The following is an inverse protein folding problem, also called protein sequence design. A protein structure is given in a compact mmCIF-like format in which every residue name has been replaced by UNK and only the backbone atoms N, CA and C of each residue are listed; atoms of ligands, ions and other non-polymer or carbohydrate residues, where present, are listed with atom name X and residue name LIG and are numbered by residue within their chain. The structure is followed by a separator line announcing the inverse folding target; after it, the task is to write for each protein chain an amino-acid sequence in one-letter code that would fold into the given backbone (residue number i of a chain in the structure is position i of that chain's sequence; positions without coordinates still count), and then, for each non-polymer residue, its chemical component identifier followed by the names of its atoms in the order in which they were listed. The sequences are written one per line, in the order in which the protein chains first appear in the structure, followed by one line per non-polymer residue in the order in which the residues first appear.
data_IF_034681689852
#
_entry.id   IF_034681689852
#
_cell.length_a   1.000
_cell.length_b   1.000
_cell.length_c   1.000
_cell.angle_alpha   90.00
_cell.angle_beta   90.00
_cell.angle_gamma   90.00
#
_symmetry.space_group_name_H-M   'P 1'
#
loop_
_entity.id
_entity.type
_entity.pdbx_description
1 polymer ?
#
# COMPACT_ATOMS: atom_id res chain seq x y z
N UNK A 1 -24.49 -48.97 21.80
CA UNK A 1 -25.17 -47.69 21.54
C UNK A 1 -24.23 -46.65 21.11
N UNK A 2 -24.08 -46.22 20.18
CA UNK A 2 -23.67 -45.28 19.20
C UNK A 2 -23.88 -44.30 18.67
N UNK A 3 -23.66 -43.12 19.69
CA UNK A 3 -24.22 -41.84 18.86
C UNK A 3 -23.77 -41.29 17.65
N UNK A 4 -24.02 -41.01 16.70
CA UNK A 4 -23.24 -40.35 15.41
C UNK A 4 -23.50 -39.42 15.67
N UNK A 5 -22.76 -38.27 16.16
CA UNK A 5 -22.97 -36.62 15.71
C UNK A 5 -23.27 -36.46 14.06
N UNK A 6 -24.17 -36.06 13.97
CA UNK A 6 -24.46 -35.58 12.56
C UNK A 6 -24.31 -34.29 12.23
N UNK A 7 -23.20 -33.76 11.70
CA UNK A 7 -23.07 -32.25 11.28
C UNK A 7 -23.55 -32.16 10.33
N UNK A 8 -24.96 -31.29 10.12
CA UNK A 8 -25.64 -30.89 9.13
C UNK A 8 -24.81 -29.56 9.24
N UNK A 9 -24.35 -29.21 7.62
CA UNK A 9 -23.16 -28.07 7.33
C UNK A 9 -24.64 -26.96 6.07
N UNK A 10 -25.30 -27.06 6.35
CA UNK A 10 -26.12 -26.36 5.88
C UNK A 10 -27.41 -25.31 6.73
N UNK A 11 -27.07 -24.08 7.29
CA UNK A 11 -27.67 -23.44 7.89
C UNK A 11 -26.50 -22.03 8.76
N UNK A 12 -25.68 -21.60 8.32
CA UNK A 12 -25.35 -19.88 8.66
C UNK A 12 -25.58 -18.80 8.04
N UNK A 13 -26.53 -18.82 7.23
CA UNK A 13 -26.71 -17.53 7.13
C UNK A 13 -28.08 -17.21 7.16
N UNK A 14 -28.57 -16.34 8.31
CA UNK A 14 -29.46 -15.49 8.69
C UNK A 14 -29.28 -14.58 9.75
N UNK A 15 -29.42 -13.26 9.36
CA UNK A 15 -30.00 -12.06 9.80
C UNK A 15 -29.78 -11.53 11.21
N UNK A 16 -29.08 -10.42 11.62
CA UNK A 16 -28.65 -9.90 12.47
C UNK A 16 -29.29 -8.65 12.02
N UNK A 17 -30.51 -8.03 12.02
CA UNK A 17 -31.35 -7.06 11.77
C UNK A 17 -31.05 -6.09 12.84
N UNK A 18 -30.01 -4.98 12.82
CA UNK A 18 -29.85 -4.10 14.03
C UNK A 18 -31.21 -2.83 13.89
N UNK A 19 -31.88 -2.78 14.49
CA UNK A 19 -32.90 -1.56 14.75
C UNK A 19 -31.82 -0.38 15.05
N UNK A 20 -31.96 0.83 14.12
CA UNK A 20 -31.77 1.88 14.30
C UNK A 20 -32.75 2.74 15.16
N UNK A 21 -32.40 3.23 16.11
CA UNK A 21 -33.34 4.04 17.08
C UNK A 21 -32.76 5.52 15.86
N UNK A 22 -33.43 6.42 15.25
CA UNK A 22 -33.45 7.80 14.87
C UNK A 22 -33.18 8.65 15.58
N UNK A 23 -32.34 8.97 16.18
CA UNK A 23 -32.17 10.63 16.80
C UNK A 23 -31.98 12.08 15.60
N UNK A 24 -33.55 12.78 14.96
CA UNK A 24 -33.29 13.90 14.50
C UNK A 24 -33.01 14.99 15.40
N UNK A 25 -31.91 15.55 14.68
CA UNK A 25 -31.26 16.98 15.00
C UNK A 25 -30.98 17.74 13.38
N UNK A 26 -31.37 19.16 13.09
CA UNK A 26 -30.99 20.05 12.81
C UNK A 26 -30.47 19.67 11.27
N UNK A 27 -31.03 20.38 10.46
CA UNK A 27 -30.91 21.03 9.10
C UNK A 27 -29.67 22.32 9.68
N UNK A 28 -29.03 21.89 8.54
CA UNK A 28 -27.57 23.22 8.36
C UNK A 28 -26.98 23.15 7.15
N UNK A 29 -27.26 23.99 6.52
CA UNK A 29 -27.47 24.44 4.85
C UNK A 29 -26.31 24.07 4.44
N UNK A 30 -26.80 23.50 3.32
CA UNK A 30 -26.33 22.58 2.01
C UNK A 30 -25.32 24.64 1.39
N UNK A 31 -23.99 24.57 1.63
CA UNK A 31 -23.05 25.78 1.07
C UNK A 31 -23.17 24.79 -0.26
N UNK A 32 -23.45 25.38 -1.70
CA UNK A 32 -22.91 25.09 -2.96
C UNK A 32 -21.53 25.44 -2.95
N UNK A 33 -20.68 25.05 -2.91
CA UNK A 33 -19.27 25.27 -3.36
C UNK A 33 -19.03 25.10 -4.94
N UNK A 34 -19.15 26.04 -5.73
CA UNK A 34 -19.33 26.32 -6.91
C UNK A 34 -17.91 25.76 -7.62
N UNK A 35 -17.85 24.82 -7.95
CA UNK A 35 -16.94 23.79 -8.94
C UNK A 35 -16.09 25.38 -9.85
N UNK A 36 -14.93 25.45 -9.09
CA UNK A 36 -14.27 26.30 -10.11
C UNK A 36 -13.74 25.04 -11.56
N UNK A 37 -14.11 25.52 -12.56
CA UNK A 37 -13.16 24.27 -13.55
C UNK A 37 -11.46 24.62 -13.93
N UNK A 38 -11.10 23.62 -12.69
CA UNK A 38 -9.72 23.05 -12.99
C UNK A 38 -10.48 22.30 -14.57
N UNK A 39 -9.10 22.88 -15.22
CA UNK A 39 -9.56 21.81 -16.36
C UNK A 39 -8.97 20.25 -16.10
N UNK A 40 -9.70 19.56 -15.66
CA UNK A 40 -9.23 17.83 -15.52
C UNK A 40 -9.15 17.48 -16.83
N UNK A 41 -7.74 17.37 -17.42
CA UNK A 41 -7.45 16.96 -18.53
C UNK A 41 -7.51 15.39 -17.93
N UNK A 42 -8.72 15.37 -18.95
CA UNK A 42 -9.03 13.59 -19.19
C UNK A 42 -7.68 13.12 -19.49
N UNK A 43 -7.26 12.07 -18.46
CA UNK A 43 -6.42 10.56 -18.53
C UNK A 43 -7.13 10.35 -19.90
N UNK A 44 -6.07 9.15 -20.95
CA UNK A 44 -6.12 8.27 -22.05
C UNK A 44 -7.31 7.26 -21.10
N UNK A 45 -8.35 6.71 -21.72
CA UNK A 45 -8.38 5.70 -21.39
C UNK A 45 -7.74 4.43 -21.51
N UNK A 46 -7.77 3.69 -20.35
CA UNK A 46 -6.67 2.33 -20.58
C UNK A 46 -7.75 1.05 -20.03
N UNK A 47 -7.40 -0.02 -20.41
CA UNK A 47 -7.99 -1.24 -19.95
C UNK A 47 -7.14 -1.95 -19.28
N UNK A 48 -7.34 -2.18 -17.69
CA UNK A 48 -6.29 -2.89 -16.77
C UNK A 48 -5.64 -3.90 -17.26
N UNK A 49 -4.26 -3.95 -17.36
CA UNK A 49 -3.77 -5.13 -17.85
C UNK A 49 -3.02 -4.82 -19.25
N UNK A 50 -3.27 -3.44 -19.90
CA UNK A 50 -3.18 -3.02 -21.46
C UNK A 50 -1.46 -3.23 -21.60
N UNK A 51 -0.20 -2.52 -20.60
CA UNK A 51 0.88 -3.02 -20.59
C UNK A 51 0.89 -4.23 -19.59
N UNK A 52 2.37 -4.24 -20.04
CA UNK A 52 2.28 -5.85 -19.48
C UNK A 52 4.32 -6.07 -19.22
N UNK A 53 5.03 -4.53 -19.46
CA UNK A 53 6.18 -4.52 -19.26
C UNK A 53 6.89 -3.06 -19.36
N UNK A 54 7.69 -2.95 -18.58
CA UNK A 54 8.38 -1.13 -18.74
C UNK A 54 9.37 -0.96 -19.69
N UNK A 55 10.04 -0.22 -19.91
CA UNK A 55 11.36 0.51 -20.38
C UNK A 55 12.48 -0.60 -19.38
N UNK A 56 13.20 -0.59 -20.39
CA UNK A 56 14.85 -1.34 -19.54
C UNK A 56 14.58 -0.59 -18.11
N UNK A 57 15.13 -1.23 -16.79
CA UNK A 57 14.73 -0.87 -15.40
C UNK A 57 16.07 0.13 -15.22
N UNK A 58 16.23 0.96 -14.32
CA UNK A 58 17.17 1.56 -14.08
C UNK A 58 17.69 1.10 -12.67
N UNK A 59 18.91 1.31 -12.08
CA UNK A 59 19.71 1.35 -10.78
C UNK A 59 20.33 2.51 -10.50
N UNK A 60 20.01 2.73 -9.03
CA UNK A 60 20.96 3.77 -8.40
C UNK A 60 21.60 3.19 -6.92
N UNK A 61 22.39 3.37 -6.64
CA UNK A 61 22.90 3.44 -4.99
C UNK A 61 22.32 4.68 -4.37
N UNK A 62 21.49 4.20 -3.53
CA UNK A 62 20.57 4.77 -2.19
C UNK A 62 20.75 4.69 -0.67
N UNK A 63 21.22 4.99 0.01
CA UNK A 63 21.51 5.02 1.28
C UNK A 63 22.42 3.24 1.61
N UNK A 64 21.57 2.39 2.21
CA UNK A 64 21.85 1.53 2.14
C UNK A 64 21.95 0.24 0.98
N UNK A 65 20.89 0.53 -0.31
CA UNK A 65 20.36 -0.23 -0.96
C UNK A 65 21.30 0.12 -2.68
N UNK A 66 21.61 -0.18 -3.17
CA UNK A 66 21.24 -0.37 -4.53
C UNK A 66 19.92 -0.58 -5.13
N UNK A 67 19.01 0.53 -5.71
CA UNK A 67 17.70 0.62 -5.93
C UNK A 67 17.37 0.68 -7.34
N UNK A 68 16.79 -0.58 -7.67
CA UNK A 68 15.97 -1.18 -9.37
C UNK A 68 14.49 -0.33 -9.18
N UNK A 69 14.50 0.56 -10.11
CA UNK A 69 13.34 1.30 -10.53
C UNK A 69 13.11 1.31 -11.84
N UNK A 70 11.76 1.11 -12.00
CA UNK A 70 11.70 1.98 -13.33
C UNK A 70 10.86 3.24 -13.29
N UNK A 71 11.08 3.77 -14.99
CA UNK A 71 11.24 5.41 -14.92
C UNK A 71 10.14 5.64 -16.17
N UNK A 72 9.04 6.78 -16.05
CA UNK A 72 8.79 7.14 -17.03
C UNK A 72 7.80 8.01 -17.36
N UNK A 73 7.88 9.30 -18.21
CA UNK A 73 7.75 10.40 -18.68
C UNK A 73 8.87 11.20 -18.58
N UNK A 74 8.86 12.63 -18.81
CA UNK A 74 9.90 13.66 -19.22
C UNK A 74 10.88 13.55 -17.86
N UNK A 75 11.89 13.69 -17.36
CA UNK A 75 12.53 13.51 -16.74
C UNK A 75 12.82 15.11 -15.67
N UNK A 76 12.67 15.99 -15.98
CA UNK A 76 12.03 17.43 -15.82
C UNK A 76 10.69 17.85 -15.31
N UNK A 77 9.88 16.77 -15.32
CA UNK A 77 8.39 16.83 -15.25
C UNK A 77 8.36 16.85 -13.41
N UNK A 78 7.27 17.10 -13.25
CA UNK A 78 6.86 17.19 -11.67
C UNK A 78 7.07 15.58 -11.05
N UNK A 79 7.71 15.16 -10.20
CA UNK A 79 8.28 14.04 -9.71
C UNK A 79 6.85 13.34 -8.85
N UNK A 80 6.50 12.26 -9.66
CA UNK A 80 5.62 11.28 -8.43
C UNK A 80 6.41 9.89 -8.37
N UNK A 81 6.30 9.29 -7.12
CA UNK A 81 6.98 8.02 -6.22
C UNK A 81 5.52 7.18 -6.24
N UNK A 82 5.43 6.27 -6.99
CA UNK A 82 4.59 4.97 -6.90
C UNK A 82 5.38 3.59 -6.01
N UNK A 83 4.36 3.18 -5.17
CA UNK A 83 4.81 2.10 -4.21
C UNK A 83 4.40 1.21 -3.93
N UNK A 84 4.64 0.00 -4.29
CA UNK A 84 4.09 -1.25 -4.18
C UNK A 84 4.29 -2.08 -2.64
N UNK A 85 3.02 -2.93 -2.74
CA UNK A 85 2.94 -3.38 -0.95
C UNK A 85 3.43 -4.78 -1.38
N UNK A 86 3.27 -5.64 -0.04
CA UNK A 86 3.27 -6.90 -0.06
C UNK A 86 1.95 -7.74 -0.64
N UNK A 87 1.78 -8.91 -1.06
CA UNK A 87 2.98 -9.33 -2.05
C UNK A 87 2.71 -9.14 -3.55
N UNK A 88 3.13 -7.68 -3.68
CA UNK A 88 2.75 -7.19 -5.14
C UNK A 88 4.42 -6.88 -5.07
N UNK A 89 4.26 -5.94 -6.45
CA UNK A 89 5.58 -5.55 -7.50
C UNK A 89 5.51 -4.09 -7.82
N UNK A 90 6.39 -3.91 -8.17
CA UNK A 90 6.31 -2.64 -9.90
C UNK A 90 5.36 -2.62 -10.84
N UNK A 91 4.67 -3.71 -11.08
CA UNK A 91 3.85 -4.13 -11.89
C UNK A 91 2.40 -3.90 -11.78
N UNK A 92 2.22 -3.79 -10.58
CA UNK A 92 1.06 -2.75 -10.12
C UNK A 92 0.90 -1.57 -10.80
N UNK A 93 2.07 -1.08 -11.14
CA UNK A 93 1.69 0.48 -11.69
C UNK A 93 1.95 0.60 -13.11
N UNK A 94 2.23 -0.85 -14.02
CA UNK A 94 2.28 -0.69 -15.11
C UNK A 94 1.34 -0.04 -16.03
N UNK A 95 0.12 -0.04 -15.54
CA UNK A 95 -0.83 1.17 -16.63
C UNK A 95 -1.02 2.58 -16.02
N UNK A 96 -0.94 2.43 -14.65
CA UNK A 96 -0.63 3.65 -13.96
C UNK A 96 0.46 5.12 -14.65
N UNK A 97 1.29 3.93 -14.79
CA UNK A 97 3.21 4.90 -15.07
C UNK A 97 3.15 5.92 -16.61
N UNK A 98 2.08 4.98 -17.70
CA UNK A 98 2.16 5.75 -18.85
C UNK A 98 1.05 6.82 -18.52
N UNK A 99 0.11 6.58 -17.78
CA UNK A 99 -0.99 7.65 -17.76
C UNK A 99 -0.60 8.96 -17.32
N UNK A 100 0.29 8.92 -16.21
CA UNK A 100 0.95 9.97 -15.61
C UNK A 100 1.82 10.88 -16.24
N UNK A 101 2.74 9.78 -16.61
CA UNK A 101 3.41 10.47 -18.22
C UNK A 101 2.95 11.29 -19.22
N UNK A 102 1.92 10.89 -19.63
CA UNK A 102 0.92 11.27 -20.69
C UNK A 102 1.01 12.81 -20.17
N UNK A 103 0.78 13.10 -18.94
CA UNK A 103 0.30 14.05 -18.20
C UNK A 103 1.50 15.10 -17.63
N UNK A 104 2.96 14.79 -18.30
CA UNK A 104 4.04 15.48 -17.74
C UNK A 104 4.81 15.26 -16.72
N UNK A 105 3.82 14.10 -15.86
CA UNK A 105 4.87 13.66 -14.67
C UNK A 105 6.29 12.79 -15.23
N UNK A 106 7.39 13.29 -13.85
CA UNK A 106 8.05 12.40 -13.83
C UNK A 106 7.96 11.08 -12.83
N UNK A 107 7.70 10.06 -13.52
CA UNK A 107 7.26 8.92 -12.60
C UNK A 107 8.35 8.19 -12.38
N UNK A 108 8.64 7.73 -11.15
CA UNK A 108 9.72 6.59 -10.54
C UNK A 108 8.87 5.26 -9.88
N UNK A 109 8.99 4.31 -9.59
CA UNK A 109 8.30 3.04 -9.49
C UNK A 109 9.32 1.91 -8.77
N UNK A 110 9.87 2.90 -7.96
CA UNK A 110 11.16 1.49 -7.42
C UNK A 110 10.86 -0.05 -6.89
N UNK A 111 11.44 -0.57 -6.62
CA UNK A 111 11.34 -2.05 -5.86
C UNK A 111 11.46 -1.64 -4.53
N UNK A 112 10.57 -1.71 -3.64
CA UNK A 112 10.96 -2.18 -2.11
C UNK A 112 12.38 -2.73 -1.83
N UNK A 113 12.89 -2.26 -0.89
CA UNK A 113 13.94 -3.46 0.03
C UNK A 113 13.44 -5.04 -0.25
N UNK A 114 14.10 -6.09 -0.52
CA UNK A 114 13.65 -7.35 -0.94
C UNK A 114 12.81 -7.87 -1.87
N UNK A 115 13.18 -6.75 -2.57
CA UNK A 115 11.75 -6.97 -3.96
C UNK A 115 12.95 -6.99 -5.23
N UNK A 116 12.90 -7.70 -6.42
CA UNK A 116 12.61 -7.69 -7.64
C UNK A 116 14.65 -7.42 -7.58
N UNK A 117 15.37 -6.41 -8.26
CA UNK A 117 16.95 -6.36 -8.53
C UNK A 117 17.48 -5.33 -7.61
N UNK A 118 16.70 -4.80 -6.56
CA UNK A 118 17.04 -4.02 -5.24
C UNK A 118 18.11 -4.78 -4.57
N UNK A 119 19.17 -4.57 -4.08
CA UNK A 119 20.16 -5.11 -3.13
C UNK A 119 20.53 -4.33 -2.19
N UNK A 120 21.07 -4.87 -0.71
CA UNK A 120 22.00 -4.22 0.01
C UNK A 120 23.19 -4.12 0.03
N UNK A 121 23.54 -2.81 -0.14
CA UNK A 121 24.93 -2.68 -0.65
C UNK A 121 26.07 -3.42 0.09
N UNK A 122 25.84 -4.01 1.52
CA UNK A 122 26.53 -4.93 1.90
C UNK A 122 25.72 -6.18 2.72
N UNK A 123 26.50 -7.05 2.45
CA UNK A 123 26.42 -8.22 3.07
C UNK A 123 26.11 -8.38 4.65
N UNK A 124 26.62 -7.51 5.79
CA UNK A 124 26.45 -6.90 7.04
C UNK A 124 25.24 -6.18 7.67
N UNK A 125 24.54 -5.51 6.41
CA UNK A 125 23.41 -4.66 6.72
C UNK A 125 21.64 -5.44 7.00
N UNK A 126 21.71 -5.16 8.34
CA UNK A 126 20.54 -6.39 8.60
C UNK A 126 19.17 -6.17 8.05
N UNK A 127 18.67 -7.59 7.98
CA UNK A 127 17.48 -7.35 6.66
C UNK A 127 16.23 -7.01 7.74
N UNK A 128 15.83 -5.71 7.55
CA UNK A 128 15.52 -4.99 8.76
C UNK A 128 14.06 -4.29 7.59
N UNK A 129 12.96 -5.17 7.85
CA UNK A 129 11.65 -4.96 7.53
C UNK A 129 10.75 -3.90 7.97
N UNK A 130 11.41 -2.74 8.98
CA UNK A 130 10.53 -2.32 9.97
C UNK A 130 10.41 -0.84 9.17
N UNK A 131 8.63 -0.01 9.46
CA UNK A 131 8.17 0.91 8.49
C UNK A 131 9.24 2.00 8.13
N UNK A 132 9.54 2.62 9.49
CA UNK A 132 10.14 3.80 9.24
C UNK A 132 11.67 3.67 7.78
N UNK A 133 12.25 2.21 8.24
CA UNK A 133 13.06 1.85 7.61
C UNK A 133 12.53 1.74 5.92
N UNK A 134 11.28 1.52 5.40
CA UNK A 134 11.57 1.80 4.29
C UNK A 134 10.81 3.10 3.91
N UNK A 135 10.24 3.88 4.37
CA UNK A 135 10.79 5.18 4.04
C UNK A 135 12.01 5.52 3.87
N UNK A 136 12.79 5.13 4.89
CA UNK A 136 13.95 5.85 4.94
C UNK A 136 14.51 5.53 3.60
N UNK A 137 14.28 4.44 3.21
CA UNK A 137 15.14 4.18 1.51
C UNK A 137 14.40 4.89 0.78
N UNK A 138 13.31 5.03 0.62
CA UNK A 138 12.34 6.15 -0.41
C UNK A 138 12.93 7.59 -0.66
N UNK A 139 13.49 8.15 1.04
CA UNK A 139 14.06 9.63 1.14
C UNK A 139 15.44 9.15 -0.01
N UNK A 140 16.19 8.03 0.72
CA UNK A 140 17.87 8.05 0.23
C UNK A 140 17.29 8.05 -1.38
N UNK A 141 16.73 7.26 -1.90
CA UNK A 141 16.19 7.66 -3.23
C UNK A 141 15.42 8.51 -3.92
N UNK A 142 15.42 9.29 -3.60
CA UNK A 142 14.73 10.56 -3.58
C UNK A 142 16.37 11.24 -3.77
N UNK A 143 17.32 11.58 -2.85
CA UNK A 143 18.15 11.97 -2.74
C UNK A 143 19.11 11.82 -4.16
N UNK A 144 19.53 10.41 -4.31
CA UNK A 144 20.44 9.57 -5.02
C UNK A 144 19.72 10.03 -7.02
N UNK A 145 18.54 10.66 -6.53
CA UNK A 145 17.97 11.21 -7.84
C UNK A 145 17.68 12.57 -7.91
N UNK A 146 18.23 13.25 -7.05
CA UNK A 146 18.28 14.40 -7.07
C UNK A 146 16.46 15.26 -6.94
N UNK A 147 15.38 14.40 -6.54
CA UNK A 147 14.34 15.28 -6.66
C UNK A 147 13.96 15.28 -4.94
N UNK A 148 13.98 17.03 -4.83
CA UNK A 148 13.95 17.45 -3.93
C UNK A 148 12.10 17.06 -3.53
N UNK A 149 11.27 17.09 -4.16
CA UNK A 149 9.71 17.02 -3.65
C UNK A 149 9.37 16.31 -4.75
N UNK A 150 8.17 15.21 -4.16
CA UNK A 150 7.58 14.63 -4.97
C UNK A 150 6.31 14.33 -4.55
N UNK A 151 4.86 13.77 -5.85
CA UNK A 151 3.55 13.17 -5.13
C UNK A 151 4.44 11.73 -4.35
N UNK A 152 3.74 11.43 -3.61
CA UNK A 152 4.14 9.99 -3.17
C UNK A 152 2.71 9.35 -2.81
N UNK A 153 2.81 7.87 -3.67
CA UNK A 153 1.63 7.41 -4.01
C UNK A 153 1.36 5.72 -3.76
N UNK A 154 1.28 5.31 -2.83
CA UNK A 154 1.02 4.07 -3.09
C UNK A 154 -0.16 3.28 -2.42
N UNK A 155 0.08 1.63 -2.09
CA UNK A 155 -1.14 1.16 -1.41
C UNK A 155 -0.25 -0.34 -0.70
N UNK A 156 -1.10 -0.79 0.51
CA UNK A 156 -0.35 -1.88 1.37
C UNK A 156 0.76 -1.33 1.94
N UNK A 157 2.06 -1.88 1.53
CA UNK A 157 3.57 -1.50 2.39
C UNK A 157 3.53 -0.28 1.93
N UNK A 158 2.89 0.19 0.35
CA UNK A 158 3.65 1.20 0.03
C UNK A 158 2.98 2.16 0.40
N UNK A 159 1.46 2.14 0.12
CA UNK A 159 0.80 3.35 1.11
C UNK A 159 0.86 3.55 2.43
N UNK A 160 1.47 2.46 3.02
CA UNK A 160 1.90 3.06 4.84
C UNK A 160 3.53 4.28 4.88
N UNK A 161 4.37 2.93 3.42
CA UNK A 161 5.33 4.16 3.59
C UNK A 161 5.36 5.41 2.78
N UNK A 162 4.18 5.80 2.22
CA UNK A 162 3.83 6.56 1.45
C UNK A 162 3.63 7.89 2.77
N UNK A 163 2.58 7.61 3.86
CA UNK A 163 1.89 7.83 4.98
C UNK A 163 3.21 8.10 5.77
N UNK A 164 4.17 7.28 6.09
CA UNK A 164 5.02 7.81 6.73
C UNK A 164 6.02 9.29 6.61
N UNK A 165 6.49 8.58 5.18
CA UNK A 165 7.01 10.27 4.27
C UNK A 165 6.16 11.32 4.15
N UNK A 166 5.45 10.94 4.10
CA UNK A 166 4.31 12.60 4.54
C UNK A 166 4.02 13.31 6.04
N UNK A 167 4.45 12.13 6.91
CA UNK A 167 4.36 12.39 8.40
C UNK A 167 5.78 12.72 8.76
N UNK A 168 6.98 12.18 8.46
CA UNK A 168 8.34 12.34 9.24
C UNK A 168 9.11 13.78 7.96
N UNK A 169 8.49 13.68 6.50
CA UNK A 169 9.54 14.71 6.00
C UNK A 169 8.46 15.12 4.95
N UNK A 170 7.01 15.49 5.67
CA UNK A 170 6.05 16.88 4.63
C UNK A 170 6.66 17.56 3.76
N UNK A 171 7.60 18.17 4.09
CA UNK A 171 8.57 19.37 3.03
C UNK A 171 8.89 18.28 1.99
N UNK A 172 9.05 17.09 1.91
CA UNK A 172 9.56 16.41 0.89
C UNK A 172 8.56 15.61 -0.04
N UNK A 173 6.95 15.80 0.42
CA UNK A 173 5.90 15.27 -0.03
C UNK A 173 5.08 16.45 -0.68
N UNK A 174 4.70 16.13 -1.99
CA UNK A 174 4.20 17.67 -2.54
C UNK A 174 2.92 17.32 -2.23
N UNK A 175 1.97 16.05 -2.74
CA UNK A 175 0.93 15.34 -2.36
C UNK A 175 1.18 13.81 -2.16
N UNK A 176 0.05 13.47 -1.21
CA UNK A 176 -0.18 12.12 -0.80
C UNK A 176 -1.23 11.09 -1.64
N UNK A 177 -1.40 10.05 -1.91
CA UNK A 177 -2.09 9.16 -2.38
C UNK A 177 -2.25 7.81 -1.74
N UNK A 178 -2.91 7.69 -0.48
CA UNK A 178 -2.89 6.66 -0.14
C UNK A 178 -4.17 5.28 -0.39
N UNK A 179 -4.00 4.19 -0.55
CA UNK A 179 -4.78 3.21 -0.84
C UNK A 179 -5.10 2.38 1.07
N UNK A 180 -6.50 2.07 0.85
CA UNK A 180 -6.74 1.94 2.70
C UNK A 180 -6.72 2.86 3.69
N UNK A 181 -6.26 4.43 3.35
CA UNK A 181 -6.10 5.22 4.30
C UNK A 181 -5.06 5.47 4.76
N UNK A 182 -5.02 5.76 6.36
CA UNK A 182 -4.09 5.95 7.49
C UNK A 182 -3.30 4.25 7.58
N UNK A 183 -2.45 4.42 7.37
CA UNK A 183 -1.69 2.87 7.43
C UNK A 183 -0.52 2.72 8.44
N UNK A 184 -0.25 4.03 9.05
CA UNK A 184 1.11 4.07 10.33
C UNK A 184 0.54 3.32 11.80
N UNK A 185 0.98 2.30 12.09
CA UNK A 185 0.94 2.15 13.71
C UNK A 185 2.32 1.88 13.61
N UNK A 186 2.02 1.32 15.18
CA UNK A 186 3.07 1.08 16.11
C UNK A 186 3.43 -0.47 16.85
N UNK A 187 4.61 -0.69 17.25
CA UNK A 187 4.57 -2.33 17.78
C UNK A 187 3.53 -2.05 19.22
N UNK A 188 3.61 -1.34 19.64
CA UNK A 188 1.97 -1.25 20.97
C UNK A 188 0.92 -1.47 19.91
N UNK A 189 0.62 -0.60 19.20
CA UNK A 189 -0.85 -0.84 18.29
C UNK A 189 -1.06 -2.06 18.19
N UNK A 190 0.25 -2.62 17.46
CA UNK A 190 0.17 -4.30 17.06
C UNK A 190 -0.11 -5.59 17.91
N UNK A 191 0.41 -5.12 19.52
CA UNK A 191 0.15 -6.22 20.29
C UNK A 191 -1.47 -6.04 20.89
N UNK A 192 -1.98 -4.93 20.64
CA UNK A 192 -3.70 -5.60 21.06
C UNK A 192 -4.18 -5.89 19.92
N UNK A 193 -5.18 -6.72 20.58
CA UNK A 193 -6.08 -8.15 20.16
C UNK A 193 -6.86 -7.01 19.49
N UNK A 194 -7.13 -7.85 17.95
CA UNK A 194 -8.37 -7.05 17.40
C UNK A 194 -9.62 -8.10 17.29
N UNK A 195 -10.71 -7.78 16.83
CA UNK A 195 -12.07 -8.78 17.26
C UNK A 195 -11.62 -9.64 16.20
N UNK A 196 -12.63 -11.39 16.86
CA UNK A 196 -12.07 -12.17 15.87
C UNK A 196 -12.28 -12.15 14.40
N UNK A 197 -13.29 -11.50 13.93
CA UNK A 197 -13.08 -11.41 12.64
C UNK A 197 -11.88 -10.57 12.11
N UNK A 198 -11.87 -10.00 12.30
CA UNK A 198 -10.32 -8.82 11.93
C UNK A 198 -8.53 -9.59 11.80
N UNK A 199 -9.17 -10.60 12.98
CA UNK A 199 -7.68 -11.60 13.44
C UNK A 199 -7.67 -12.75 12.25
N UNK A 200 -9.28 -13.15 11.81
CA UNK A 200 -9.19 -14.35 10.94
C UNK A 200 -8.92 -13.57 9.71
N UNK A 201 -8.70 -12.32 8.93
CA UNK A 201 -8.05 -11.47 8.08
C UNK A 201 -6.63 -11.68 7.83
N UNK A 202 -6.31 -11.28 9.50
CA UNK A 202 -4.71 -10.94 9.59
C UNK A 202 -4.36 -12.18 9.62
N UNK A 203 -4.44 -13.34 9.66
CA UNK A 203 -4.48 -15.20 10.16
C UNK A 203 -2.51 -15.55 9.58
N UNK A 204 -1.96 -14.37 8.33
CA UNK A 204 -1.04 -14.55 8.15
C UNK A 204 0.44 -13.94 9.14
N UNK A 205 0.15 -13.31 9.51
CA UNK A 205 0.90 -12.58 10.53
C UNK A 205 1.51 -13.49 12.11
N UNK A 206 0.48 -14.55 12.53
CA UNK A 206 0.48 -15.19 13.49
C UNK A 206 0.93 -16.53 12.36
N UNK A 207 1.10 -16.64 11.46
CA UNK A 207 1.46 -17.38 10.90
C UNK A 207 3.35 -17.14 10.61
N UNK A 208 4.00 -16.45 9.89
CA UNK A 208 5.03 -15.46 9.91
C UNK A 208 5.61 -15.18 11.84
N UNK A 209 4.95 -15.29 12.41
CA UNK A 209 5.03 -15.20 13.71
C UNK A 209 6.47 -16.37 14.18
N UNK A 210 5.91 -17.62 13.92
CA UNK A 210 6.32 -18.78 14.12
C UNK A 210 7.50 -19.42 13.24
N UNK A 211 8.58 -20.24 13.58
CA UNK A 211 9.38 -20.79 12.72
C UNK A 211 8.96 -21.29 11.49
N UNK A 212 8.11 -22.29 11.80
CA UNK A 212 7.01 -22.87 10.69
C UNK A 212 6.54 -22.13 9.30
N UNK A 213 6.32 -20.59 10.44
CA UNK A 213 5.28 -19.71 8.98
C UNK A 213 6.82 -19.20 8.05
N UNK A 214 7.89 -19.09 8.99
CA UNK A 214 8.88 -18.29 8.25
C UNK A 214 9.72 -19.67 6.87
N UNK A 215 9.96 -20.66 6.88
CA UNK A 215 10.08 -21.92 6.95
C UNK A 215 9.10 -22.43 5.51
N UNK A 216 7.90 -21.97 5.66
CA UNK A 216 6.14 -22.89 4.88
C UNK A 216 6.52 -21.02 3.73
N UNK A 217 6.69 -19.96 4.18
CA UNK A 217 7.03 -18.80 3.38
C UNK A 217 7.79 -19.34 2.32
N UNK A 218 9.24 -19.41 2.83
CA UNK A 218 10.24 -19.72 2.26
C UNK A 218 9.93 -21.11 0.72
N UNK A 219 9.35 -22.00 1.53
CA UNK A 219 9.29 -23.03 0.70
C UNK A 219 8.09 -22.78 -0.23
N UNK A 220 6.71 -22.21 0.16
CA UNK A 220 5.76 -22.22 -0.66
C UNK A 220 5.47 -20.60 -1.22
N UNK A 221 6.29 -19.55 -1.05
CA UNK A 221 6.41 -17.99 -1.00
C UNK A 221 5.04 -17.92 -2.34
N UNK A 222 5.29 -18.32 -4.23
CA UNK A 222 4.87 -18.36 -4.93
C UNK A 222 3.32 -18.93 -4.72
N UNK A 223 2.77 -20.13 -4.12
CA UNK A 223 1.73 -20.41 -3.90
C UNK A 223 0.92 -19.80 -2.77
N UNK A 224 1.50 -19.23 -1.57
CA UNK A 224 1.47 -18.44 -0.86
C UNK A 224 0.67 -16.69 -1.09
N UNK A 225 1.93 -16.43 -1.87
CA UNK A 225 1.50 -15.02 -2.28
C UNK A 225 0.21 -14.84 -3.61
N UNK A 226 0.50 -15.81 -4.03
CA UNK A 226 -1.09 -16.00 -5.43
C UNK A 226 -2.30 -16.13 -3.80
N UNK A 227 -2.36 -16.55 -3.35
CA UNK A 227 -3.64 -17.37 -2.15
C UNK A 227 -3.91 -15.69 -1.62
N UNK A 228 -2.89 -15.10 -1.28
CA UNK A 228 -3.12 -13.29 -0.89
C UNK A 228 -3.80 -12.96 -1.95
N UNK A 229 -3.49 -12.52 -2.74
CA UNK A 229 -3.63 -12.07 -4.25
C UNK A 229 -5.57 -12.41 -4.14
N UNK A 230 -5.73 -13.84 -3.93
CA UNK A 230 -7.10 -14.46 -4.32
C UNK A 230 -8.07 -14.08 -3.01
N UNK A 231 -7.56 -13.32 -1.93
CA UNK A 231 -8.60 -13.21 -0.83
C UNK A 231 -8.46 -11.96 -0.54
N UNK A 232 -7.63 -10.70 -1.13
CA UNK A 232 -7.19 -9.90 -0.96
C UNK A 232 -8.16 -8.70 -1.85
N UNK A 233 -8.00 -9.66 -3.41
CA UNK A 233 -8.92 -9.13 -4.58
C UNK A 233 -9.78 -10.26 -5.13
N UNK A 234 -10.59 -10.50 -3.98
CA UNK A 234 -11.82 -11.67 -4.49
C UNK A 234 -12.53 -11.55 -6.01
N UNK A 235 -12.59 -10.29 -6.24
CA UNK A 235 -13.26 -10.56 -7.61
C UNK A 235 -12.76 -9.97 -8.85
N UNK A 236 -11.25 -9.77 -8.38
CA UNK A 236 -10.01 -9.67 -9.66
C UNK A 236 -9.78 -10.82 -10.26
N UNK A 237 -10.48 -10.84 -11.52
CA UNK A 237 -10.00 -11.86 -12.39
C UNK A 237 -8.52 -11.96 -13.04
N UNK A 238 -7.65 -12.19 -12.50
CA UNK A 238 -6.12 -12.22 -12.83
C UNK A 238 -5.66 -13.46 -13.39
N UNK A 239 -4.81 -13.68 -14.31
CA UNK A 239 -4.03 -14.72 -15.18
C UNK A 239 -2.84 -14.97 -14.32
N UNK A 240 -2.79 -16.41 -14.59
CA UNK A 240 -1.49 -17.00 -13.95
C UNK A 240 -0.40 -15.60 -14.39
N UNK A 241 -0.04 -15.86 -15.72
CA UNK A 241 0.80 -14.76 -16.53
C UNK A 241 0.83 -13.10 -15.90
N UNK A 242 0.05 -12.69 -15.54
CA UNK A 242 0.01 -11.44 -14.28
C UNK A 242 0.17 -11.62 -13.49
N UNK A 243 0.09 -12.88 -12.37
CA UNK A 243 0.57 -13.04 -11.31
C UNK A 243 2.28 -13.43 -11.51
N UNK A 244 2.51 -14.27 -12.04
CA UNK A 244 3.89 -15.36 -12.09
C UNK A 244 5.02 -13.96 -12.99
N UNK A 245 4.58 -12.90 -13.34
CA UNK A 245 4.90 -11.56 -13.47
C UNK A 245 5.79 -10.91 -12.36
N UNK A 246 4.57 -10.72 -11.69
CA UNK A 246 4.72 -10.21 -10.03
C UNK A 246 5.63 -11.42 -9.44
N UNK A 247 5.68 -12.44 -9.30
CA UNK A 247 6.34 -13.49 -8.09
C UNK A 247 7.51 -13.37 -8.70
N UNK A 248 7.74 -13.02 -10.01
CA UNK A 248 9.65 -13.16 -10.13
C UNK A 248 10.18 -12.36 -9.16
N UNK A 249 9.74 -10.96 -8.54
CA UNK A 249 10.50 -10.27 -7.94
C UNK A 249 10.24 -10.61 -6.10
N UNK A 250 9.84 -11.65 -5.91
CA UNK A 250 9.86 -12.44 -4.80
C UNK A 250 11.29 -13.59 -4.80
N UNK A 251 11.66 -13.62 -5.74
CA UNK A 251 13.15 -14.56 -6.06
C UNK A 251 14.32 -13.71 -5.28
N UNK A 252 14.22 -12.56 -5.18
CA UNK A 252 14.96 -12.10 -4.48
C UNK A 252 15.21 -12.25 -3.19
N UNK A 253 17.06 -12.38 -2.85
CA UNK A 253 17.50 -13.40 -2.21
C UNK A 253 17.01 -12.44 -0.45
N UNK A 254 17.06 -11.44 -0.08
CA UNK A 254 16.48 -10.95 1.04
C UNK A 254 14.69 -11.17 1.40
N UNK A 255 14.13 -11.45 0.32
CA UNK A 255 12.61 -11.07 0.31
C UNK A 255 12.40 -12.07 1.72
N UNK A 256 12.59 -13.17 1.89
CA UNK A 256 11.76 -13.72 3.05
C UNK A 256 12.11 -13.19 4.84
N UNK A 257 13.54 -12.80 4.48
CA UNK A 257 13.72 -12.66 5.71
C UNK A 257 12.94 -11.09 5.93
N UNK A 258 13.10 -9.92 4.82
CA UNK A 258 12.27 -8.78 5.01
C UNK A 258 10.91 -8.67 5.66
N UNK A 259 10.45 -9.69 4.77
CA UNK A 259 8.88 -10.19 5.06
C UNK A 259 8.32 -10.66 6.69
N UNK A 260 9.26 -11.45 6.89
CA UNK A 260 8.88 -11.93 8.26
C UNK A 260 9.80 -10.65 9.14
N UNK A 261 10.35 -10.26 9.09
CA UNK A 261 11.24 -9.09 9.81
C UNK A 261 9.75 -7.99 9.95
N UNK A 262 9.08 -7.53 9.09
CA UNK A 262 7.99 -6.52 9.22
C UNK A 262 7.30 -6.87 10.25
N UNK A 263 6.73 -8.22 9.81
CA UNK A 263 5.46 -8.84 10.62
C UNK A 263 5.63 -9.43 11.98
N UNK A 264 6.90 -10.02 12.00
CA UNK A 264 7.35 -9.99 13.74
C UNK A 264 7.26 -8.64 14.09
N UNK A 265 7.96 -7.31 13.88
CA UNK A 265 8.23 -6.92 14.05
C UNK A 265 7.02 -5.75 14.49
N UNK A 266 5.97 -5.51 13.71
CA UNK A 266 4.53 -5.20 13.77
C UNK A 266 4.25 -5.91 14.95
N UNK A 267 4.12 -7.05 15.50
CA UNK A 267 3.77 -7.84 16.68
C UNK A 267 4.68 -7.43 17.46
N UNK A 268 5.37 -6.84 17.89
CA UNK A 268 6.56 -7.16 18.66
C UNK A 268 7.09 -8.24 19.00
N UNK A 269 7.23 -8.94 18.27
CA UNK A 269 7.89 -10.13 18.28
C UNK A 269 9.30 -10.09 17.30
N UNK A 270 10.06 -9.32 16.83
CA UNK A 270 11.56 -8.27 16.35
C UNK A 270 11.89 -7.36 16.86
N UNK A 271 12.66 -7.01 16.75
CA UNK A 271 13.88 -5.63 17.50
C UNK A 271 13.75 -5.13 16.42
N UNK A 272 13.65 -4.21 16.45
CA UNK A 272 14.52 -2.83 15.15
C UNK A 272 15.45 -2.67 15.19
N UNK A 273 16.03 -1.92 14.28
CA UNK A 273 17.73 -0.97 14.55
C UNK A 273 17.67 0.06 15.45
N UNK A 274 18.07 0.71 16.35
CA UNK A 274 18.12 2.20 16.99
C UNK A 274 18.11 3.00 15.93
N UNK A 275 18.73 3.36 15.60
CA UNK A 275 18.94 4.18 14.62
C UNK A 275 17.21 4.70 13.91
N UNK A 276 16.64 3.80 14.14
CA UNK A 276 15.25 4.28 13.30
C UNK A 276 14.25 4.54 14.46
N UNK A 277 15.19 4.66 16.13
CA UNK A 277 14.01 4.50 17.02
C UNK A 277 13.09 5.79 17.37
N UNK A 278 13.83 6.94 17.02
CA UNK A 278 13.23 8.17 17.48
C UNK A 278 11.84 8.39 16.05
N UNK A 279 12.43 8.07 15.04
CA UNK A 279 11.64 7.95 13.93
C UNK A 279 10.01 7.06 14.02
N UNK A 280 10.31 5.86 14.90
CA UNK A 280 9.22 5.18 15.38
C UNK A 280 8.57 5.52 16.62
N UNK A 281 9.00 6.45 17.47
CA UNK A 281 8.40 7.07 18.37
C UNK A 281 7.66 8.32 18.17
N UNK A 282 7.95 8.80 17.18
CA UNK A 282 7.39 10.11 16.36
C UNK A 282 6.02 9.25 15.60
N UNK A 283 6.23 7.98 15.29
CA UNK A 283 5.11 7.22 14.17
C UNK A 283 4.35 7.17 15.51
N UNK A 284 4.68 6.17 16.53
CA UNK A 284 3.67 5.61 17.48
C UNK A 284 2.63 6.82 17.83
N UNK A 285 2.99 7.99 18.25
CA UNK A 285 2.26 9.17 18.43
C UNK A 285 1.14 9.22 17.77
N UNK A 286 0.51 8.54 16.38
CA UNK A 286 0.08 8.76 15.49
C UNK A 286 -0.44 10.16 14.69
N UNK A 287 0.99 10.88 14.17
CA UNK A 287 0.84 12.10 13.93
C UNK A 287 -0.25 12.46 12.91
N UNK A 288 -1.06 13.65 12.71
CA UNK A 288 -1.97 13.79 11.35
C UNK A 288 -0.97 14.04 10.47
N UNK A 289 -1.57 13.75 9.30
CA UNK A 289 -0.74 13.94 8.25
C UNK A 289 -1.10 15.22 7.44
N UNK A 290 -0.26 16.41 7.39
CA UNK A 290 -0.38 17.98 7.12
C UNK A 290 -0.42 18.10 5.39
N UNK A 291 -0.01 17.11 4.54
CA UNK A 291 0.12 17.41 3.20
C UNK A 291 -1.13 17.12 2.56
N UNK A 292 -1.73 17.76 1.33
CA UNK A 292 -2.72 17.51 0.39
C UNK A 292 -2.75 15.90 0.40
N UNK A 293 -4.16 15.01 0.36
CA UNK A 293 -3.61 13.55 0.20
C UNK A 293 -5.21 13.49 0.04
N UNK A 294 -5.49 12.49 -1.01
CA UNK A 294 -6.45 11.62 -1.33
C UNK A 294 -6.27 10.05 -1.11
N UNK A 295 -7.19 9.62 -0.56
CA UNK A 295 -7.29 8.12 -0.01
C UNK A 295 -8.36 7.60 -0.87
N UNK A 296 -7.83 6.35 -1.16
CA UNK A 296 -8.71 5.32 -2.10
C UNK A 296 -9.09 4.14 -1.56
N UNK A 297 -10.07 3.70 -1.66
CA UNK A 297 -10.67 2.11 -1.13
C UNK A 297 -11.79 1.48 -2.56
N UNK A 298 -11.05 -0.03 -2.73
CA UNK A 298 -11.95 -0.73 -3.36
C UNK A 298 -13.04 -1.50 -2.91
N UNK A 299 -14.27 -0.99 -3.88
CA UNK A 299 -15.55 -1.95 -3.25
C UNK A 299 -15.42 -3.31 -2.92
N UNK A 300 -14.83 -3.99 -3.55
CA UNK A 300 -14.43 -5.28 -3.13
C UNK A 300 -12.90 -5.82 -2.54
N UNK A 301 -12.52 -5.07 -1.35
CA UNK A 301 -10.90 -5.04 -0.88
C UNK A 301 -11.52 -6.21 -0.22
N UNK A 302 -10.58 -7.13 -0.08
CA UNK A 302 -10.78 -8.30 0.81
C UNK A 302 -9.79 -8.54 1.84
N UNK A 303 -8.78 -7.28 1.88
CA UNK A 303 -7.88 -7.26 2.87
C UNK A 303 -8.27 -6.38 3.94
N UNK A 304 -7.89 -6.81 5.07
CA UNK A 304 -8.17 -5.68 6.75
C UNK A 304 -8.24 -4.30 6.22
N UNK A 305 -9.09 -3.82 6.37
CA UNK A 305 -9.00 -1.94 6.07
C UNK A 305 -10.04 -1.40 7.22
N UNK A 306 -9.46 0.16 7.72
CA UNK A 306 -10.52 0.46 8.49
C UNK A 306 -11.24 1.03 8.13
N UNK A 307 -12.71 1.74 8.15
CA UNK A 307 -13.58 2.19 7.80
C UNK A 307 -12.73 3.82 7.83
N UNK A 308 -13.43 4.53 6.57
CA UNK A 308 -13.03 6.00 6.21
C UNK A 308 -13.09 7.33 7.43
N UNK A 309 -13.99 6.51 8.09
CA UNK A 309 -14.24 7.40 9.08
C UNK A 309 -13.89 7.33 10.24
N UNK A 310 -12.91 6.69 10.90
CA UNK A 310 -12.09 6.06 11.51
C UNK A 310 -10.61 6.53 11.32
N UNK A 311 -10.46 7.29 10.61
CA UNK A 311 -9.08 7.69 10.38
C UNK A 311 -9.15 9.42 9.10
N UNK A 312 -10.18 9.74 9.09
CA UNK A 312 -10.33 11.18 8.63
C UNK A 312 -9.83 12.26 9.26
N UNK A 313 -10.02 12.00 10.53
CA UNK A 313 -9.32 13.41 11.55
C UNK A 313 -7.63 13.37 11.44
N UNK A 314 -6.96 12.36 11.07
CA UNK A 314 -5.77 12.24 10.82
C UNK A 314 -5.44 12.71 9.31
N UNK A 315 -5.80 13.09 8.61
CA UNK A 315 -5.70 14.51 7.33
C UNK A 315 -6.30 15.53 8.13
N UNK A 316 -4.98 16.55 8.01
CA UNK A 316 -5.29 18.26 8.70
C UNK A 316 -4.96 18.79 7.32
N UNK A 317 -4.33 18.44 6.24
CA UNK A 317 -4.13 19.36 5.17
C UNK A 317 -5.37 19.04 4.62
N UNK A 318 -5.72 19.60 2.62
CA UNK A 318 -6.79 19.37 1.94
C UNK A 318 -6.88 17.68 2.00
N UNK A 319 -7.95 17.26 2.20
CA UNK A 319 -8.17 16.06 1.76
C UNK A 319 -9.37 15.51 1.40
N UNK A 320 -9.32 14.40 0.49
CA UNK A 320 -10.66 13.76 0.14
C UNK A 320 -10.47 11.94 0.13
N UNK A 321 -11.15 11.57 0.16
CA UNK A 321 -12.05 10.31 0.47
C UNK A 321 -12.43 9.73 -1.07
N UNK A 322 -12.07 8.63 -2.32
CA UNK A 322 -12.85 8.08 -2.95
C UNK A 322 -13.18 6.55 -2.75
N UNK A 323 -14.37 5.92 -3.14
CA UNK A 323 -14.73 4.84 -3.09
C UNK A 323 -14.27 4.45 -4.75
N UNK A 324 -14.30 3.31 -4.95
CA UNK A 324 -13.28 3.01 -6.09
C UNK A 324 -14.58 1.43 -6.57
N UNK A 325 -15.58 1.48 -7.56
CA UNK A 325 -16.56 0.62 -7.73
C UNK A 325 -16.28 -0.45 -8.67
N UNK A 326 -17.11 -1.14 -8.96
CA UNK A 326 -16.74 -2.01 -10.10
C UNK A 326 -16.21 -3.48 -9.90
N UNK A 327 -16.14 -3.69 -8.57
CA UNK A 327 -15.25 -5.28 -8.07
C UNK A 327 -14.12 -5.00 -7.65
N UNK A 328 -13.49 -3.55 -7.80
CA UNK A 328 -11.80 -3.55 -7.05
C UNK A 328 -11.43 -3.44 -6.17
N UNK A 329 -10.53 -4.50 -5.57
CA UNK A 329 -10.17 -5.37 -4.68
C UNK A 329 -8.71 -4.38 -4.04
N UNK A 330 -7.65 -5.41 -3.35
CA UNK A 330 -6.81 -4.72 -2.53
C UNK A 330 -5.75 -3.77 -3.21
N UNK A 331 -5.60 -4.34 -4.44
CA UNK A 331 -4.62 -3.54 -5.52
C UNK A 331 -5.14 -3.00 -6.85
N UNK A 332 -5.49 -1.93 -5.92
CA UNK A 332 -6.56 -0.76 -6.35
C UNK A 332 -5.80 -0.16 -8.18
N UNK A 333 -4.29 0.17 -8.17
CA UNK A 333 -3.56 0.41 -9.41
C UNK A 333 -3.49 -0.03 -10.15
N UNK A 334 -3.84 -1.53 -10.34
CA UNK A 334 -3.55 -2.57 -11.16
C UNK A 334 -5.02 -2.66 -11.27
N UNK A 335 -6.36 -3.35 -10.48
CA UNK A 335 -7.55 -3.17 -11.06
C UNK A 335 -8.23 -2.05 -11.38
N UNK A 336 -7.66 -1.03 -10.91
CA UNK A 336 -8.43 0.29 -11.86
C UNK A 336 -7.67 1.63 -11.97
N UNK A 337 -6.55 1.17 -12.88
CA UNK A 337 -5.05 2.46 -13.12
C UNK A 337 -5.92 3.70 -13.58
N UNK A 338 -6.73 3.85 -14.37
CA UNK A 338 -7.39 5.14 -14.37
C UNK A 338 -7.64 6.04 -13.27
N UNK A 339 -8.41 5.02 -12.16
CA UNK A 339 -8.89 5.81 -10.92
C UNK A 339 -7.78 6.54 -9.87
N UNK A 340 -7.13 5.51 -9.87
CA UNK A 340 -5.52 6.12 -9.33
C UNK A 340 -4.93 6.93 -9.92
N UNK A 341 -4.70 6.50 -11.21
CA UNK A 341 -3.71 7.91 -11.85
C UNK A 341 -4.60 9.00 -11.82
N UNK A 342 -5.75 9.32 -11.83
CA UNK A 342 -6.70 10.59 -11.56
C UNK A 342 -6.57 11.19 -10.36
N UNK A 343 -6.48 10.38 -9.28
CA UNK A 343 -6.28 10.60 -7.59
C UNK A 343 -5.06 11.40 -7.68
N UNK A 344 -3.61 10.92 -8.03
CA UNK A 344 -2.66 11.30 -8.34
C UNK A 344 -2.51 12.94 -8.90
N UNK A 345 -3.09 12.76 -10.07
CA UNK A 345 -3.49 14.04 -11.06
C UNK A 345 -4.26 15.50 -9.82
N UNK A 346 -5.41 14.59 -9.37
CA UNK A 346 -5.87 15.42 -8.66
C UNK A 346 -5.15 15.99 -7.58
N UNK A 347 -4.92 15.19 -6.70
CA UNK A 347 -3.51 15.98 -6.06
C UNK A 347 -2.38 16.65 -6.04
N UNK A 348 -2.21 16.88 -6.93
CA UNK A 348 -1.10 17.68 -7.64
C UNK A 348 -1.78 18.65 -7.49
N UNK A 349 -3.21 18.85 -8.05
CA UNK A 349 -4.44 20.48 -8.09
C UNK A 349 -4.30 20.80 -6.29
N UNK A 350 -4.52 19.97 -5.67
CA UNK A 350 -5.00 20.39 -4.64
C UNK A 350 -4.06 21.54 -4.36
#
# INVERSE_FOLDING_TARGET
MSNEINYDRRHFFASAAMTIVAAQVGMIGSADAESGKANSANLPAIKPGTNTSFAALKQTDAGLLNVSYAEAGPANGPAVILLHGWPYDIYSFVDVAPLLASKGHHVIVPYLRGYGATRFLSSETVRNGQPSALATDIINLMDALKIDKAIVAGFDWGGRTADIMAVLWPERCKGLVSVSGYLIGSQESGKMPLPPKAELQWWYQFYFATERGQAGYDKYRRDFSKLIWQLASPKWNFTDATFDRSAAAFDNPDHVAIVIHNYRWRMGLAEGEAKYDELEKRLAAAPAITVPTITLEGDANGAPHPDPSAYANKFSGKYAHRNINGGVGHNVPQEAPEAFAKAVVDVDAF
#
